data_IF_216137412016
#
_entry.id   IF_216137412016
#
_cell.length_a   1.000
_cell.length_b   1.000
_cell.length_c   1.000
_cell.angle_alpha   90.00
_cell.angle_beta   90.00
_cell.angle_gamma   90.00
#
_symmetry.space_group_name_H-M   'P 1'
#
loop_
_entity.id
_entity.type
_entity.pdbx_description
1 polymer ?
#
# COMPACT_ATOMS: atom_id res chain seq x y z
N UNK A 1 7.96 -26.60 2.01
CA UNK A 1 6.66 -26.32 1.58
C UNK A 1 5.27 -26.09 2.35
N UNK A 2 4.93 -24.86 1.91
CA UNK A 2 4.09 -24.40 2.77
C UNK A 2 2.26 -24.38 1.88
N UNK A 3 1.09 -24.68 2.75
CA UNK A 3 0.39 -24.91 2.19
C UNK A 3 -0.67 -23.69 1.80
N UNK A 4 -1.37 -23.40 0.65
CA UNK A 4 -1.77 -22.66 0.61
C UNK A 4 -3.68 -23.01 0.94
N UNK A 5 -4.57 -21.69 1.21
CA UNK A 5 -5.45 -22.63 2.10
C UNK A 5 -6.80 -21.03 1.81
N UNK A 6 -7.81 -21.80 1.17
CA UNK A 6 -9.09 -21.36 1.24
C UNK A 6 -9.61 -20.09 2.38
N UNK A 7 -10.56 -19.57 1.99
CA UNK A 7 -11.01 -18.63 3.49
C UNK A 7 -11.43 -19.65 4.29
N UNK A 8 -12.28 -21.17 4.15
CA UNK A 8 -12.30 -22.07 4.72
C UNK A 8 -11.90 -23.22 5.53
N UNK A 9 -10.11 -23.21 4.63
CA UNK A 9 -9.67 -23.71 5.84
C UNK A 9 -8.69 -25.39 4.94
N UNK A 10 -9.49 -24.90 3.93
CA UNK A 10 -9.07 -26.48 2.40
C UNK A 10 -7.67 -25.74 2.16
N UNK A 11 -6.77 -27.05 1.59
CA UNK A 11 -5.91 -26.71 1.05
C UNK A 11 -6.28 -26.69 -0.37
N UNK A 12 -5.91 -25.48 -1.10
CA UNK A 12 -5.98 -25.61 -2.87
C UNK A 12 -4.66 -25.31 -3.64
N UNK A 13 -3.89 -25.12 -2.70
CA UNK A 13 -2.45 -25.24 -3.13
C UNK A 13 -1.21 -25.46 -1.92
N UNK A 14 0.28 -25.30 -2.85
CA UNK A 14 0.89 -24.82 -2.29
C UNK A 14 1.93 -24.06 -3.00
N UNK A 15 3.10 -23.52 -1.96
CA UNK A 15 4.42 -22.83 -1.88
C UNK A 15 5.50 -23.23 -1.69
N UNK A 16 6.43 -23.09 -2.60
CA UNK A 16 7.48 -23.88 -2.14
C UNK A 16 8.79 -22.87 -1.88
N UNK A 17 9.52 -23.01 -0.86
CA UNK A 17 11.05 -21.55 -1.38
C UNK A 17 12.12 -22.56 -0.97
N UNK A 18 13.04 -22.44 -2.10
CA UNK A 18 13.97 -23.25 -1.70
C UNK A 18 14.92 -23.00 -0.80
N UNK A 19 15.86 -23.70 -0.07
CA UNK A 19 16.61 -23.63 1.02
C UNK A 19 18.23 -22.89 0.36
N UNK A 20 18.90 -23.43 -0.91
CA UNK A 20 20.12 -23.38 -1.53
C UNK A 20 20.02 -22.05 -2.32
N UNK A 21 20.88 -21.77 -3.41
CA UNK A 21 20.85 -20.90 -4.20
C UNK A 21 20.22 -21.26 -5.09
N UNK A 22 19.71 -22.58 -5.30
CA UNK A 22 19.01 -22.70 -6.68
C UNK A 22 18.11 -21.84 -7.03
N UNK A 23 17.66 -21.67 -8.66
CA UNK A 23 16.70 -20.86 -8.99
C UNK A 23 15.61 -21.37 -9.79
N UNK A 24 13.82 -21.19 -9.66
CA UNK A 24 13.56 -20.44 -9.24
C UNK A 24 13.61 -20.31 -7.77
N UNK A 25 14.13 -19.16 -6.55
CA UNK A 25 13.91 -18.69 -5.37
C UNK A 25 12.45 -19.75 -4.78
N UNK A 26 11.25 -18.93 -5.20
CA UNK A 26 9.99 -19.24 -5.15
C UNK A 26 9.35 -20.50 -6.71
N UNK A 27 8.82 -21.21 -6.13
CA UNK A 27 7.61 -22.30 -6.58
C UNK A 27 6.35 -22.36 -6.08
N UNK A 28 5.35 -21.84 -7.01
CA UNK A 28 3.97 -22.08 -6.38
C UNK A 28 3.12 -23.21 -7.80
N UNK A 29 2.08 -23.65 -6.99
CA UNK A 29 1.46 -24.62 -7.81
C UNK A 29 1.11 -23.72 -8.82
N UNK A 30 0.70 -24.01 -10.02
CA UNK A 30 0.11 -23.98 -11.29
C UNK A 30 -1.39 -23.37 -10.97
N UNK A 31 -1.85 -22.10 -11.34
CA UNK A 31 -3.64 -22.12 -11.31
C UNK A 31 -4.39 -23.54 -11.90
N UNK A 32 -5.32 -23.57 -11.16
CA UNK A 32 -5.88 -24.84 -10.96
C UNK A 32 -7.31 -24.11 -10.76
N UNK A 33 -8.99 -25.02 -11.06
CA UNK A 33 -10.45 -25.12 -10.72
C UNK A 33 -10.61 -24.33 -9.18
N UNK A 34 -9.79 -24.62 -8.20
CA UNK A 34 -9.42 -24.20 -6.97
C UNK A 34 -8.90 -23.14 -6.79
N UNK A 35 -7.63 -22.95 -7.74
CA UNK A 35 -6.81 -21.88 -7.50
C UNK A 35 -6.54 -20.75 -8.19
N UNK A 36 -6.74 -19.74 -7.57
CA UNK A 36 -6.08 -18.68 -8.97
C UNK A 36 -5.50 -17.75 -7.84
N UNK A 37 -4.31 -17.41 -8.49
CA UNK A 37 -2.90 -16.78 -7.59
C UNK A 37 -3.57 -14.85 -7.68
N UNK A 38 -4.28 -14.23 -8.52
CA UNK A 38 -4.84 -12.91 -8.81
C UNK A 38 -5.81 -12.92 -7.72
N UNK A 39 -6.46 -14.24 -7.22
CA UNK A 39 -7.84 -13.72 -6.07
C UNK A 39 -7.21 -14.52 -4.68
N UNK A 40 -6.30 -15.05 -4.43
CA UNK A 40 -6.04 -15.63 -3.49
C UNK A 40 -4.98 -14.88 -2.34
N UNK A 41 -5.53 -15.13 -1.30
CA UNK A 41 -4.33 -14.13 -0.49
C UNK A 41 -4.15 -15.10 0.82
N UNK A 42 -2.68 -15.31 0.93
CA UNK A 42 -1.77 -16.36 2.01
C UNK A 42 -1.93 -16.06 3.15
N UNK A 43 -2.66 -17.06 4.18
CA UNK A 43 -3.10 -16.87 5.49
C UNK A 43 -4.15 -15.50 5.61
N UNK A 44 -5.16 -15.59 4.97
CA UNK A 44 -6.02 -14.87 5.25
C UNK A 44 -7.03 -15.41 5.70
N UNK A 45 -7.28 -16.85 5.73
CA UNK A 45 -8.32 -17.70 6.50
C UNK A 45 -7.77 -17.94 7.74
N UNK A 46 -6.62 -17.46 8.19
CA UNK A 46 -6.00 -16.79 10.06
C UNK A 46 -6.55 -15.22 10.33
N UNK A 47 -5.89 -14.27 9.44
CA UNK A 47 -5.71 -13.12 9.89
C UNK A 47 -7.65 -12.48 9.50
N UNK A 48 -8.20 -13.17 8.94
CA UNK A 48 -10.08 -12.90 9.65
C UNK A 48 -10.90 -13.13 10.45
N UNK A 49 -9.83 -14.15 11.16
CA UNK A 49 -10.67 -14.41 12.79
C UNK A 49 -10.21 -13.75 13.98
N UNK A 50 -8.80 -12.91 13.75
CA UNK A 50 -8.55 -11.63 14.66
C UNK A 50 -9.55 -10.71 15.21
N UNK A 51 -9.64 -10.10 16.08
CA UNK A 51 -10.18 -9.48 16.25
C UNK A 51 -10.08 -7.83 16.27
N UNK A 52 -8.25 -8.34 15.98
CA UNK A 52 -7.91 -6.70 15.23
C UNK A 52 -8.21 -6.87 13.72
N UNK A 53 -8.90 -5.91 12.69
CA UNK A 53 -9.08 -5.72 11.70
C UNK A 53 -8.04 -4.83 10.96
N UNK A 54 -6.70 -4.77 11.84
CA UNK A 54 -5.45 -4.18 11.09
C UNK A 54 -4.45 -4.89 10.33
N UNK A 55 -4.79 -5.65 8.96
CA UNK A 55 -3.78 -6.52 8.66
C UNK A 55 -2.23 -5.58 8.24
N UNK A 56 -1.27 -6.46 8.05
CA UNK A 56 0.16 -6.97 7.16
C UNK A 56 0.24 -7.27 6.43
N UNK A 57 0.44 -6.71 5.14
CA UNK A 57 0.12 -7.14 3.91
C UNK A 57 2.02 -7.23 3.57
N UNK A 58 2.75 -7.91 3.76
CA UNK A 58 4.11 -8.11 3.05
C UNK A 58 4.27 -8.98 1.82
N UNK A 59 5.09 -8.54 1.51
CA UNK A 59 5.41 -9.49 0.10
C UNK A 59 5.74 -11.08 0.10
N UNK A 60 6.53 -11.53 1.15
CA UNK A 60 6.59 -12.93 0.78
C UNK A 60 5.61 -13.72 1.72
N UNK A 61 5.95 -15.35 1.66
CA UNK A 61 5.41 -15.90 2.83
C UNK A 61 6.34 -16.19 3.82
N UNK A 62 7.60 -15.82 3.92
CA UNK A 62 8.38 -15.68 4.86
C UNK A 62 8.35 -15.14 5.86
N UNK A 63 7.93 -13.63 5.87
CA UNK A 63 7.15 -12.93 6.29
C UNK A 63 6.30 -13.02 7.16
N UNK A 64 4.98 -13.68 6.44
CA UNK A 64 4.15 -13.75 7.17
C UNK A 64 4.50 -14.75 7.94
N UNK A 65 5.03 -15.65 7.91
CA UNK A 65 5.33 -17.01 8.65
C UNK A 65 6.47 -16.41 9.86
N UNK A 66 7.09 -15.70 9.65
CA UNK A 66 7.69 -15.26 10.75
C UNK A 66 6.99 -14.43 11.66
N UNK A 67 6.05 -13.73 11.17
CA UNK A 67 5.21 -12.59 11.75
C UNK A 67 3.97 -13.70 13.07
N UNK A 68 3.52 -14.22 12.03
CA UNK A 68 2.93 -15.46 12.82
C UNK A 68 3.09 -16.05 13.87
N UNK A 69 4.91 -16.25 13.86
CA UNK A 69 5.45 -17.07 15.06
C UNK A 69 5.81 -16.00 16.10
N UNK A 70 5.90 -14.62 15.49
CA UNK A 70 6.10 -14.07 16.49
C UNK A 70 4.69 -13.38 17.16
N UNK A 71 3.35 -14.00 16.85
CA UNK A 71 2.06 -13.30 17.16
C UNK A 71 1.55 -12.74 16.83
N UNK A 72 1.87 -12.07 15.38
CA UNK A 72 1.40 -11.34 14.60
C UNK A 72 0.50 -12.32 13.63
N UNK A 73 -0.86 -12.60 13.81
CA UNK A 73 -1.65 -13.34 12.97
C UNK A 73 -2.39 -12.57 11.63
N UNK A 74 -2.23 -11.47 11.94
CA UNK A 74 -3.00 -10.44 10.80
C UNK A 74 -2.36 -10.31 9.83
N UNK A 75 -0.74 -10.76 9.57
CA UNK A 75 -0.32 -10.65 8.39
C UNK A 75 -0.72 -11.52 7.32
N UNK A 76 -0.21 -11.10 6.02
CA UNK A 76 -1.03 -11.94 4.71
C UNK A 76 -0.02 -11.71 3.39
N UNK A 77 0.39 -11.87 2.49
CA UNK A 77 0.62 -11.48 1.62
C UNK A 77 -0.14 -12.18 -0.18
N UNK A 78 0.52 -11.76 -1.00
CA UNK A 78 -0.18 -11.92 -2.09
C UNK A 78 0.63 -13.68 -2.53
N UNK A 79 -0.01 -14.52 -3.07
CA UNK A 79 0.51 -15.32 -3.85
C UNK A 79 1.62 -15.75 -5.19
N UNK A 80 2.29 -15.27 -4.41
CA UNK A 80 4.10 -14.80 -5.52
C UNK A 80 3.86 -14.05 -6.76
N UNK A 81 2.63 -13.19 -6.86
CA UNK A 81 2.49 -12.33 -8.06
C UNK A 81 2.35 -11.00 -7.08
N UNK A 82 2.56 -10.11 -8.10
CA UNK A 82 2.35 -8.24 -7.69
C UNK A 82 0.46 -8.43 -6.79
N UNK A 83 0.41 -7.75 -5.93
CA UNK A 83 -1.52 -7.41 -5.48
C UNK A 83 -1.86 -7.12 -6.85
N UNK A 84 -2.91 -7.85 -6.26
CA UNK A 84 -4.34 -7.32 -7.37
C UNK A 84 -5.41 -6.56 -7.26
N UNK A 85 -6.50 -6.08 -7.86
CA UNK A 85 -7.60 -5.52 -7.54
C UNK A 85 -8.54 -6.93 -6.77
N UNK A 86 -8.59 -7.76 -7.38
CA UNK A 86 -9.25 -8.93 -6.83
C UNK A 86 -8.81 -9.26 -4.97
N UNK A 87 -7.64 -9.21 -4.68
CA UNK A 87 -7.02 -9.73 -3.44
C UNK A 87 -7.10 -8.08 -2.52
N UNK A 88 -7.00 -6.92 -3.28
CA UNK A 88 -7.24 -5.58 -2.37
C UNK A 88 -8.76 -5.56 -1.82
N UNK A 89 -9.83 -6.01 -3.04
CA UNK A 89 -11.85 -6.19 -3.04
C UNK A 89 -11.67 -7.12 -1.55
N UNK A 90 -11.04 -8.46 -1.79
CA UNK A 90 -11.18 -9.53 -0.72
C UNK A 90 -10.52 -8.95 0.58
N UNK A 91 -9.65 -8.58 0.74
CA UNK A 91 -9.22 -7.75 1.88
C UNK A 91 -9.69 -7.06 2.56
N UNK A 92 -9.97 -6.06 1.63
CA UNK A 92 -11.17 -5.18 2.42
C UNK A 92 -12.35 -5.37 2.91
N UNK A 93 -12.95 -6.58 2.73
CA UNK A 93 -13.81 -7.37 3.12
C UNK A 93 -13.73 -7.72 4.79
N UNK A 94 -12.42 -7.85 4.89
CA UNK A 94 -11.72 -8.38 6.55
C UNK A 94 -10.82 -6.89 7.23
N UNK A 95 -10.34 -6.60 6.59
CA UNK A 95 -9.86 -5.35 7.09
C UNK A 95 -10.30 -4.02 6.89
N UNK A 96 -10.39 -3.34 8.34
CA UNK A 96 -10.28 -1.73 8.68
C UNK A 96 -8.94 -1.23 7.96
N UNK A 97 -7.92 -1.60 8.69
CA UNK A 97 -6.81 -0.72 7.76
C UNK A 97 -5.87 -1.85 7.36
N UNK A 98 -5.15 -1.66 6.46
CA UNK A 98 -3.91 -2.19 6.10
C UNK A 98 -2.52 -1.72 5.99
N UNK A 99 -1.28 -2.13 6.56
CA UNK A 99 0.10 -1.78 6.55
C UNK A 99 0.82 -2.51 5.85
N UNK A 100 1.09 -1.81 4.69
CA UNK A 100 1.96 -1.96 3.63
C UNK A 100 3.72 -2.31 4.46
N UNK A 101 4.11 -3.43 4.68
CA UNK A 101 5.38 -4.12 4.87
C UNK A 101 5.99 -5.08 3.64
N UNK A 102 6.62 -4.57 3.01
CA UNK A 102 7.29 -4.33 1.93
C UNK A 102 8.88 -4.21 2.20
N UNK A 103 9.82 -5.11 0.98
CA UNK A 103 11.26 -4.59 1.30
C UNK A 103 11.47 -3.52 1.34
N UNK A 104 12.75 -2.82 1.63
CA UNK A 104 13.10 -1.98 1.91
C UNK A 104 13.94 -1.36 0.64
N UNK A 105 14.47 -2.12 -0.37
CA UNK A 105 14.76 -1.65 -1.21
C UNK A 105 13.76 -1.35 -2.55
N UNK A 106 14.86 -0.64 -3.60
CA UNK A 106 13.58 -0.08 -4.99
C UNK A 106 12.52 -0.87 -5.31
N UNK A 107 12.78 -2.04 -5.60
CA UNK A 107 11.50 -2.98 -6.04
C UNK A 107 10.78 -3.08 -5.29
N UNK A 108 10.71 -3.32 -3.74
CA UNK A 108 9.43 -3.10 -2.49
C UNK A 108 9.37 -2.25 -2.37
N UNK A 109 9.51 -0.92 -2.71
CA UNK A 109 9.50 0.25 -2.86
C UNK A 109 8.17 1.20 -3.83
N UNK A 110 8.96 0.33 -5.15
CA UNK A 110 7.67 0.70 -6.16
C UNK A 110 6.62 -0.29 -6.15
N UNK A 111 6.64 -1.99 -5.57
CA UNK A 111 5.15 -2.49 -4.63
C UNK A 111 4.51 -1.75 -4.06
N UNK A 112 5.57 -1.15 -2.89
CA UNK A 112 4.56 -0.40 -1.91
C UNK A 112 3.61 0.57 -2.96
N UNK A 113 4.45 1.92 -3.72
CA UNK A 113 3.61 2.90 -4.44
C UNK A 113 2.46 1.92 -5.20
N UNK A 114 2.92 0.96 -6.24
CA UNK A 114 1.82 0.50 -6.80
C UNK A 114 0.35 -0.28 -5.88
N UNK A 115 0.96 -0.73 -4.46
CA UNK A 115 -0.29 -1.27 -3.71
C UNK A 115 -0.76 0.11 -3.33
N UNK A 116 -0.19 1.08 -3.02
CA UNK A 116 -1.04 2.63 -2.11
C UNK A 116 -2.31 2.77 -3.30
N UNK A 117 -1.84 2.76 -4.76
CA UNK A 117 -2.82 2.92 -6.10
C UNK A 117 -3.62 1.83 -6.03
N UNK A 118 -3.67 0.72 -5.57
CA UNK A 118 -4.71 -0.26 -5.94
C UNK A 118 -6.01 0.26 -4.68
N UNK A 119 -5.19 0.53 -3.46
CA UNK A 119 -5.90 0.67 -2.18
C UNK A 119 -6.43 1.97 -1.89
N UNK A 120 -6.39 2.79 -3.11
CA UNK A 120 -6.87 5.11 -3.42
C UNK A 120 -8.52 4.43 -3.21
N UNK A 121 -9.01 4.01 -3.96
CA UNK A 121 -10.79 3.87 -4.35
C UNK A 121 -11.41 2.32 -2.78
N UNK A 122 -10.37 1.87 -2.33
CA UNK A 122 -10.88 1.22 -1.02
C UNK A 122 -11.62 2.10 0.28
N UNK A 123 -12.32 1.36 1.13
CA UNK A 123 -12.58 1.80 2.16
C UNK A 123 -11.35 2.20 3.33
N UNK A 124 -10.48 1.06 2.80
CA UNK A 124 -9.47 0.75 4.24
C UNK A 124 -8.68 2.00 4.21
N UNK A 125 -8.54 1.96 5.64
CA UNK A 125 -7.21 3.10 5.65
C UNK A 125 -5.63 2.30 5.27
N UNK A 126 -5.15 3.06 4.62
CA UNK A 126 -3.72 2.65 4.21
C UNK A 126 -2.34 3.22 4.95
N UNK A 127 -1.36 2.56 6.00
CA UNK A 127 -0.09 2.62 6.53
C UNK A 127 0.86 2.21 5.85
N UNK A 128 2.10 2.84 5.86
CA UNK A 128 3.35 2.12 5.08
C UNK A 128 4.16 1.74 6.41
N UNK A 129 4.46 0.88 6.70
CA UNK A 129 5.62 0.59 7.61
C UNK A 129 6.98 0.56 6.70
N UNK A 130 7.74 1.55 7.64
CA UNK A 130 9.00 1.61 7.54
C UNK A 130 10.32 0.64 8.41
N UNK A 131 11.11 -0.29 8.02
CA UNK A 131 11.79 -0.88 8.90
C UNK A 131 13.14 -0.34 8.89
N UNK A 132 13.77 0.08 10.05
CA UNK A 132 14.95 0.63 10.19
C UNK A 132 15.67 -0.36 10.39
N UNK A 133 16.83 -0.73 9.98
CA UNK A 133 18.18 -1.43 10.08
C UNK A 133 18.21 -3.00 9.73
N UNK A 134 16.91 -3.01 9.23
CA UNK A 134 16.57 -4.50 7.98
C UNK A 134 16.11 -4.17 7.20
N UNK A 135 16.02 -5.25 6.02
CA UNK A 135 15.91 -5.57 4.76
C UNK A 135 14.07 -5.71 4.61
N UNK A 136 13.75 -6.89 5.72
CA UNK A 136 12.49 -6.98 5.78
C UNK A 136 11.92 -7.52 7.32
N UNK A 137 11.16 -7.68 7.47
CA UNK A 137 10.00 -7.95 8.70
C UNK A 137 10.69 -9.05 9.21
N UNK A 138 10.94 -10.30 8.26
CA UNK A 138 12.16 -11.56 9.09
C UNK A 138 13.27 -11.34 9.56
N UNK A 139 14.00 -10.37 9.04
CA UNK A 139 15.57 -10.22 9.45
C UNK A 139 15.51 -9.17 10.85
N UNK A 140 13.62 -8.58 10.74
CA UNK A 140 14.09 -7.28 11.84
C UNK A 140 13.44 -7.89 12.89
N UNK A 141 12.45 -9.36 13.01
CA UNK A 141 11.84 -9.59 14.14
C UNK A 141 12.95 -11.05 14.75
N UNK A 142 13.78 -11.73 13.84
CA UNK A 142 15.48 -12.52 14.08
C UNK A 142 16.48 -11.18 15.00
N UNK A 143 16.89 -9.97 14.14
CA UNK A 143 17.23 -9.14 14.90
C UNK A 143 17.26 -8.71 16.13
N UNK A 144 16.10 -7.95 16.67
CA UNK A 144 15.86 -6.85 17.34
C UNK A 144 14.09 -7.45 18.20
N UNK A 145 13.35 -8.66 17.78
CA UNK A 145 12.79 -9.27 18.49
C UNK A 145 11.30 -8.62 18.50
N UNK A 146 10.36 -9.51 18.24
CA UNK A 146 8.74 -9.74 18.46
C UNK A 146 8.19 -8.42 19.14
N UNK A 147 8.21 -7.99 20.23
CA UNK A 147 7.99 -6.28 20.82
C UNK A 147 8.40 -5.42 20.33
N UNK A 148 9.67 -5.69 19.72
CA UNK A 148 10.26 -4.16 18.86
C UNK A 148 9.62 -4.23 18.05
N UNK A 149 9.21 -5.30 16.87
CA UNK A 149 8.63 -5.23 15.68
C UNK A 149 6.79 -4.70 15.86
N UNK A 150 5.96 -5.22 17.35
CA UNK A 150 4.79 -4.39 17.06
C UNK A 150 4.76 -3.20 17.34
N UNK A 151 5.95 -2.89 18.33
CA UNK A 151 5.77 -1.44 18.53
C UNK A 151 5.97 -0.14 17.35
N UNK A 152 6.61 -0.80 16.39
CA UNK A 152 7.06 -0.67 14.96
C UNK A 152 5.63 -0.37 14.37
N UNK A 153 4.68 -1.47 14.32
CA UNK A 153 3.47 -1.57 13.27
C UNK A 153 2.79 -0.39 14.27
N UNK A 154 2.57 -0.29 15.54
CA UNK A 154 1.69 0.96 16.15
C UNK A 154 2.17 2.22 16.00
N UNK A 155 3.12 2.14 15.44
CA UNK A 155 4.05 3.95 15.10
C UNK A 155 3.99 4.10 13.75
N UNK A 156 2.86 2.79 12.72
CA UNK A 156 2.83 3.27 11.54
C UNK A 156 2.18 4.66 11.19
N UNK A 157 3.50 5.65 10.14
CA UNK A 157 2.80 6.57 9.54
C UNK A 157 1.65 6.17 8.39
N UNK A 158 0.98 7.38 8.06
CA UNK A 158 -0.01 7.23 6.55
C UNK A 158 0.05 7.06 5.64
N UNK A 159 0.14 6.56 4.47
CA UNK A 159 0.20 6.41 3.57
C UNK A 159 0.59 8.03 2.63
N UNK A 160 0.40 8.59 3.37
CA UNK A 160 0.64 10.52 2.93
C UNK A 160 2.26 10.72 3.09
N UNK A 161 2.35 10.25 4.27
CA UNK A 161 3.69 10.76 5.11
C UNK A 161 4.85 9.89 4.23
N UNK A 162 4.66 8.97 3.72
CA UNK A 162 5.63 7.73 2.99
C UNK A 162 5.81 8.57 1.56
N UNK A 163 4.55 8.74 0.91
CA UNK A 163 4.76 9.37 -0.17
C UNK A 163 5.53 10.91 -0.39
N UNK A 164 5.03 11.67 0.66
CA UNK A 164 6.01 12.84 1.00
C UNK A 164 7.26 13.14 1.33
N UNK A 165 7.63 11.76 2.06
CA UNK A 165 9.00 11.55 2.38
C UNK A 165 9.62 11.26 1.28
N UNK A 166 9.25 10.20 0.68
CA UNK A 166 9.87 9.79 -1.17
C UNK A 166 9.99 10.90 -1.91
N UNK A 167 8.93 11.53 -2.19
CA UNK A 167 9.16 12.91 -3.26
C UNK A 167 10.20 13.98 -2.66
N UNK A 168 9.96 13.95 -1.25
CA UNK A 168 11.40 14.74 -0.64
C UNK A 168 12.88 14.19 -0.66
N UNK A 169 12.87 13.14 -0.82
CA UNK A 169 14.34 12.44 -1.01
C UNK A 169 14.58 12.73 -2.27
N UNK A 170 13.96 12.92 -3.62
CA UNK A 170 13.96 13.45 -4.84
C UNK A 170 14.81 14.83 -4.91
N UNK A 171 14.74 15.85 -4.32
CA UNK A 171 14.92 16.80 -4.11
C UNK A 171 16.03 17.59 -3.45
N UNK A 172 16.75 18.65 -3.55
CA UNK A 172 17.63 19.23 -2.49
C UNK A 172 17.01 20.56 -2.19
N UNK A 173 16.75 20.77 -1.35
CA UNK A 173 16.06 21.72 -0.76
C UNK A 173 16.65 23.15 -0.33
N UNK A 174 18.10 22.97 -0.64
CA UNK A 174 19.02 24.24 -0.23
C UNK A 174 18.74 24.73 -2.14
N UNK A 175 18.70 24.46 -2.86
CA UNK A 175 18.74 24.60 -4.42
C UNK A 175 16.75 25.34 -4.26
N UNK A 176 16.90 26.87 -4.56
CA UNK A 176 15.09 27.25 -4.02
C UNK A 176 14.22 26.66 -5.83
N UNK A 177 15.15 26.10 -7.09
CA UNK A 177 14.50 25.60 -7.99
C UNK A 177 13.58 24.77 -7.66
N UNK A 178 14.76 23.87 -7.13
CA UNK A 178 14.25 22.63 -6.27
C UNK A 178 13.17 22.14 -5.42
N UNK A 179 13.69 22.89 -4.60
CA UNK A 179 12.56 23.59 -3.48
C UNK A 179 11.22 23.80 -3.51
N UNK A 180 10.76 24.75 -4.75
CA UNK A 180 9.77 25.53 -5.55
C UNK A 180 8.97 24.40 -5.82
N UNK A 181 9.59 22.72 -6.55
CA UNK A 181 9.32 22.04 -7.59
C UNK A 181 8.72 20.96 -6.37
N UNK A 182 9.58 21.17 -5.44
CA UNK A 182 9.10 20.33 -4.13
C UNK A 182 7.84 20.23 -4.26
N UNK A 183 7.39 21.35 -3.69
CA UNK A 183 6.57 22.09 -2.96
C UNK A 183 5.07 22.28 -3.74
N UNK A 184 5.44 22.32 -4.98
CA UNK A 184 4.41 22.31 -5.89
C UNK A 184 3.71 20.86 -6.35
N UNK A 185 5.06 20.03 -6.12
CA UNK A 185 4.31 18.48 -6.23
C UNK A 185 3.50 18.60 -5.02
N UNK A 186 4.57 18.27 -3.59
CA UNK A 186 3.77 17.93 -2.67
C UNK A 186 2.19 18.51 -2.41
N UNK A 187 1.99 19.86 -2.74
CA UNK A 187 0.63 20.46 -2.81
C UNK A 187 -0.25 19.56 -3.61
N UNK A 188 0.31 19.61 -4.78
CA UNK A 188 -0.57 18.13 -5.69
C UNK A 188 -1.00 16.84 -5.25
N UNK A 189 0.00 16.51 -4.73
CA UNK A 189 -0.55 15.30 -3.66
C UNK A 189 -1.36 15.30 -2.46
N UNK A 190 -1.54 16.41 -2.11
CA UNK A 190 -2.37 17.19 -0.68
C UNK A 190 -3.92 17.67 -1.31
N UNK A 191 -3.78 17.75 -2.78
CA UNK A 191 -4.60 18.47 -3.24
C UNK A 191 -5.96 17.34 -3.43
N UNK A 192 -5.23 16.00 -3.92
CA UNK A 192 -6.25 14.92 -3.80
C UNK A 192 -7.21 13.95 -2.31
N UNK A 193 -6.19 14.54 -1.59
CA UNK A 193 -7.07 14.68 0.01
C UNK A 193 -8.54 15.63 -0.09
N UNK A 194 -9.21 14.82 0.25
CA UNK A 194 -10.79 15.24 0.92
C UNK A 194 -10.97 16.08 1.89
N UNK A 195 -9.91 15.80 3.09
CA UNK A 195 -9.90 16.35 4.32
C UNK A 195 -9.55 17.95 4.68
N UNK A 196 -10.10 18.74 4.49
CA UNK A 196 -9.32 19.80 4.90
C UNK A 196 -8.23 19.99 6.67
N UNK A 197 -8.63 19.47 7.19
CA UNK A 197 -7.93 19.12 8.49
C UNK A 197 -6.51 19.03 8.35
N UNK A 198 -6.31 17.80 7.58
CA UNK A 198 -5.31 17.30 6.92
C UNK A 198 -4.67 17.56 6.55
N UNK A 199 -5.19 18.63 5.54
CA UNK A 199 -4.59 19.29 4.16
C UNK A 199 -3.85 21.01 5.11
N UNK A 200 -4.47 21.05 6.27
CA UNK A 200 -3.80 22.33 6.56
C UNK A 200 -2.77 21.69 7.72
N UNK A 201 -2.87 20.57 8.14
CA UNK A 201 -1.38 19.98 8.90
C UNK A 201 -0.53 19.90 8.24
N UNK A 202 -0.38 19.07 7.08
CA UNK A 202 0.95 18.60 6.05
C UNK A 202 1.02 19.77 5.60
N UNK A 203 0.40 21.37 5.14
CA UNK A 203 0.87 22.46 4.29
C UNK A 203 1.34 23.29 6.10
N UNK A 204 1.14 22.71 7.30
CA UNK A 204 1.94 23.80 8.23
C UNK A 204 3.64 22.87 8.16
N UNK A 205 3.26 21.47 7.92
CA UNK A 205 4.79 20.74 7.98
C UNK A 205 5.49 20.81 6.64
N UNK A 206 4.98 21.44 5.55
CA UNK A 206 5.52 21.53 4.38
C UNK A 206 6.67 23.05 4.83
N UNK A 207 5.36 24.14 4.99
CA UNK A 207 5.56 25.66 5.60
C UNK A 207 7.21 25.16 6.14
N UNK A 208 6.86 24.50 7.42
CA UNK A 208 8.48 24.34 8.27
C UNK A 208 9.64 24.08 7.50
N UNK A 209 9.54 22.73 6.76
CA UNK A 209 10.62 22.14 5.67
C UNK A 209 10.89 22.77 5.21
N UNK A 210 10.61 23.57 4.27
CA UNK A 210 10.88 24.82 3.14
C UNK A 210 10.80 25.90 3.50
N UNK A 211 10.69 26.29 4.74
CA UNK A 211 10.86 27.56 4.67
C UNK A 211 9.58 28.73 4.19
N UNK A 212 8.80 28.13 3.64
CA UNK A 212 7.92 28.95 2.32
C UNK A 212 6.83 29.52 3.70
N UNK A 213 6.07 30.60 3.63
CA UNK A 213 4.78 30.79 4.67
C UNK A 213 3.94 29.75 4.20
N UNK A 214 2.88 29.31 5.54
CA UNK A 214 2.12 28.02 5.46
C UNK A 214 0.88 29.24 4.53
N UNK A 215 0.67 30.55 4.60
CA UNK A 215 -0.16 31.28 3.21
C UNK A 215 -0.42 30.59 2.08
N UNK A 216 1.08 30.77 1.68
CA UNK A 216 1.41 30.62 0.35
C UNK A 216 0.97 29.36 -0.15
N UNK A 217 1.37 28.50 0.25
CA UNK A 217 1.06 26.93 0.49
C UNK A 217 -0.22 26.67 0.05
N UNK A 218 -1.18 27.36 1.53
CA UNK A 218 -2.26 27.01 1.25
C UNK A 218 -3.35 28.08 0.44
N UNK A 219 -2.76 29.02 -0.27
CA UNK A 219 -3.29 29.69 -1.75
C UNK A 219 -3.06 28.75 -2.65
N UNK A 220 -2.02 28.29 -2.86
CA UNK A 220 -1.35 27.21 -3.85
C UNK A 220 -2.16 26.03 -3.66
N UNK A 221 -2.57 25.11 -2.82
CA UNK A 221 -3.19 24.17 -2.01
C UNK A 221 -4.84 24.61 -2.77
N UNK A 222 -5.35 25.19 -2.29
CA UNK A 222 -6.80 26.23 -2.60
C UNK A 222 -6.72 25.66 -3.95
N UNK A 223 -6.16 26.15 -4.83
CA UNK A 223 -5.91 26.46 -6.52
C UNK A 223 -5.70 24.85 -7.12
N UNK A 224 -5.27 24.16 -6.22
CA UNK A 224 -4.84 22.72 -6.67
C UNK A 224 -6.00 21.99 -6.44
N UNK A 225 -6.75 22.25 -5.77
CA UNK A 225 -7.95 21.44 -4.83
C UNK A 225 -8.84 21.57 -6.39
N UNK A 226 -9.57 23.06 -6.55
CA UNK A 226 -10.02 23.78 -7.45
C UNK A 226 -9.59 22.73 -9.19
N UNK A 227 -8.56 22.70 -9.10
CA UNK A 227 -8.35 21.69 -10.59
C UNK A 227 -8.28 20.42 -10.36
N UNK A 228 -7.78 19.63 -9.39
CA UNK A 228 -8.14 18.87 -8.95
C UNK A 228 -10.09 18.09 -9.19
N UNK A 229 -10.65 19.02 -8.71
CA UNK A 229 -11.91 18.63 -8.34
C UNK A 229 -12.87 18.90 -9.68
N UNK A 230 -12.35 19.53 -11.09
CA UNK A 230 -12.78 20.22 -12.48
C UNK A 230 -11.53 19.09 -12.95
N UNK A 231 -10.79 18.03 -13.23
CA UNK A 231 -10.43 17.10 -13.71
C UNK A 231 -10.99 15.88 -13.89
N UNK A 232 -11.60 15.35 -12.24
CA UNK A 232 -12.24 14.25 -11.66
C UNK A 232 -13.70 14.46 -12.06
N UNK A 233 -14.49 15.65 -12.02
CA UNK A 233 -15.47 16.08 -12.94
C UNK A 233 -15.75 15.20 -14.52
N UNK A 234 -14.68 15.79 -15.08
CA UNK A 234 -14.19 15.98 -16.47
C UNK A 234 -14.22 14.49 -16.57
N UNK A 235 -13.51 13.79 -16.16
CA UNK A 235 -13.11 12.31 -16.08
C UNK A 235 -14.70 11.47 -16.06
N UNK A 236 -14.85 11.66 -14.80
CA UNK A 236 -16.64 10.83 -14.78
C UNK A 236 -17.57 11.33 -15.48
N UNK A 237 -17.29 12.61 -16.45
CA UNK A 237 -18.17 12.72 -17.47
C UNK A 237 -17.63 12.31 -18.94
N UNK A 238 -16.38 11.72 -19.19
CA UNK A 238 -15.86 10.95 -20.30
C UNK A 238 -16.55 9.60 -20.04
N UNK A 239 -16.36 8.88 -18.86
CA UNK A 239 -16.59 7.77 -18.68
C UNK A 239 -17.87 7.29 -18.92
N UNK A 240 -18.79 7.95 -18.55
CA UNK A 240 -20.26 8.15 -18.44
C UNK A 240 -20.73 8.08 -20.46
N UNK A 241 -19.83 9.46 -21.22
CA UNK A 241 -20.24 9.00 -22.26
C UNK A 241 -19.95 8.13 -23.17
N UNK A 242 -18.73 6.99 -22.69
CA UNK A 242 -18.32 6.23 -23.32
C UNK A 242 -18.50 5.14 -22.84
N UNK A 243 -19.54 4.98 -21.88
CA UNK A 243 -20.86 3.57 -21.54
C UNK A 243 -21.87 3.68 -21.73
N UNK A 244 -22.39 4.95 -22.35
CA UNK A 244 -23.09 5.45 -22.84
C UNK A 244 -23.42 5.10 -24.83
N UNK A 245 -21.98 5.29 -25.14
CA UNK A 245 -22.14 4.52 -26.61
C UNK A 245 -21.63 3.12 -26.93
N UNK A 246 -21.33 2.48 -25.91
CA UNK A 246 -21.46 0.87 -26.03
C UNK A 246 -22.49 0.29 -25.25
N UNK A 247 -23.47 0.92 -24.74
CA UNK A 247 -24.77 0.44 -25.03
C UNK A 247 -25.67 1.05 -26.48
N UNK A 248 -25.24 1.54 -26.67
CA UNK A 248 -25.97 2.17 -27.76
C UNK A 248 -25.59 0.85 -29.15
N UNK A 249 -24.10 0.81 -29.15
CA UNK A 249 -24.08 -0.77 -29.74
C UNK A 249 -24.17 -2.01 -29.97
N UNK A 250 -24.95 -2.11 -28.79
CA UNK A 250 -25.52 -3.40 -28.26
C UNK A 250 -27.06 -3.67 -28.70
N UNK A 251 -27.64 -3.04 -29.75
CA UNK A 251 -28.71 -3.45 -30.61
C UNK A 251 -28.91 -4.49 -31.79
N UNK A 252 -29.48 -5.45 -31.91
CA UNK A 252 -29.56 -6.66 -33.13
C UNK A 252 -29.57 -5.94 -34.22
#
# INVERSE_FOLDING_TARGET
MTPIFDLRGNIIAFGGRVLDDSKPKYVNSPETLVYHKSETVFALQIAKRSAVRRFVLCEGYMDVISMHQAGIDTAVCACGTALTPEQVRLISEYADEVILSYDSDEAGQKATLRSLELFRNSPVKVGVLQIPGAKDPDEYIKKYGAERFKALLDGVGNALDFRLGRLRSQYDLAQDAQRLEYVKEAVNMLAERSNPTEQEVYAGRLAEETNISKTAIMTQLETAVKKAGNRHRWEKRQQVLKSGEMNQIKLP
#
